data_IF_330146897098
#
_entry.id   IF_330146897098
#
_cell.length_a   1.000
_cell.length_b   1.000
_cell.length_c   1.000
_cell.angle_alpha   90.00
_cell.angle_beta   90.00
_cell.angle_gamma   90.00
#
_symmetry.space_group_name_H-M   'P 1'
#
loop_
_entity.id
_entity.type
_entity.pdbx_description
1 polymer ?
#
# COMPACT_ATOMS: atom_id res chain seq x y z
N UNK A 1 2.05 -37.76 18.10
CA UNK A 1 3.49 -36.78 18.12
C UNK A 1 3.17 -36.30 16.34
N UNK A 2 3.41 -35.31 16.18
CA UNK A 2 3.36 -34.71 14.74
C UNK A 2 4.28 -33.67 14.78
N UNK A 3 5.49 -33.96 14.45
CA UNK A 3 6.97 -32.67 14.39
C UNK A 3 5.82 -31.35 13.79
N UNK A 4 5.85 -30.49 14.77
CA UNK A 4 5.42 -28.73 14.17
C UNK A 4 6.77 -28.35 13.83
N UNK A 5 7.42 -28.82 12.48
CA UNK A 5 8.54 -28.00 11.82
C UNK A 5 8.93 -26.63 11.98
N UNK A 6 10.02 -26.10 12.05
CA UNK A 6 10.43 -24.77 12.40
C UNK A 6 9.78 -24.20 11.36
N UNK A 7 9.19 -24.99 9.81
CA UNK A 7 8.96 -24.32 8.95
C UNK A 7 7.61 -23.62 8.94
N UNK A 8 6.57 -24.29 9.41
CA UNK A 8 5.30 -23.90 9.87
C UNK A 8 5.33 -22.52 10.89
N UNK A 9 6.05 -22.44 11.72
CA UNK A 9 5.89 -21.09 12.87
C UNK A 9 6.80 -19.82 12.14
N UNK A 10 7.80 -20.12 10.85
CA UNK A 10 8.37 -18.70 9.76
C UNK A 10 6.77 -18.44 9.23
N UNK A 11 6.44 -19.62 8.65
CA UNK A 11 5.06 -19.21 7.70
C UNK A 11 3.58 -18.92 8.47
N UNK A 12 3.68 -19.29 9.49
CA UNK A 12 2.61 -18.32 10.30
C UNK A 12 2.68 -17.17 11.11
N UNK A 13 4.31 -16.76 11.64
CA UNK A 13 4.62 -15.51 11.44
C UNK A 13 4.26 -14.39 10.27
N UNK A 14 4.68 -15.00 9.20
CA UNK A 14 4.66 -14.01 7.72
C UNK A 14 3.60 -14.01 7.96
N UNK A 15 2.52 -15.19 7.96
CA UNK A 15 1.08 -14.43 7.46
C UNK A 15 0.09 -13.75 8.80
N UNK A 16 0.82 -13.61 9.92
CA UNK A 16 -0.36 -13.11 11.23
C UNK A 16 0.51 -11.63 10.66
N UNK A 17 2.09 -11.33 10.07
CA UNK A 17 2.32 -10.25 9.75
C UNK A 17 1.65 -9.22 8.58
N UNK A 18 1.28 -10.45 7.68
CA UNK A 18 0.57 -10.02 6.17
C UNK A 18 -0.40 -9.37 6.59
N UNK A 19 -1.13 -10.11 7.19
CA UNK A 19 -2.91 -9.88 7.91
C UNK A 19 -2.77 -8.55 8.76
N UNK A 20 -1.81 -8.33 9.66
CA UNK A 20 -1.19 -6.79 10.30
C UNK A 20 -1.64 -5.80 9.30
N UNK A 21 -0.40 -6.15 8.22
CA UNK A 21 -0.14 -5.21 7.60
C UNK A 21 -1.43 -4.67 6.70
N UNK A 22 -2.07 -5.85 6.03
CA UNK A 22 -3.97 -5.82 5.83
C UNK A 22 -4.69 -4.81 6.32
N UNK A 23 -5.01 -5.16 7.82
CA UNK A 23 -5.44 -4.45 8.47
C UNK A 23 -5.06 -2.95 8.92
N UNK A 24 -3.77 -2.61 8.42
CA UNK A 24 -3.21 -1.14 9.00
C UNK A 24 -3.73 -0.63 7.60
N UNK A 25 -3.34 -1.07 6.30
CA UNK A 25 -3.28 -0.55 5.18
C UNK A 25 -4.86 -0.03 4.96
N UNK A 26 -6.09 -1.21 5.27
CA UNK A 26 -7.50 -1.02 5.48
C UNK A 26 -7.98 0.45 6.19
N UNK A 27 -7.20 0.45 7.69
CA UNK A 27 -7.51 1.72 8.33
C UNK A 27 -6.97 3.29 7.63
N UNK A 28 -5.88 2.64 6.95
CA UNK A 28 -5.78 4.01 5.77
C UNK A 28 -6.63 4.53 4.74
N UNK A 29 -7.46 3.18 4.34
CA UNK A 29 -8.58 3.54 2.91
C UNK A 29 -9.67 3.92 3.79
N UNK A 30 -10.21 3.45 5.14
CA UNK A 30 -11.28 4.17 5.96
C UNK A 30 -10.93 5.16 6.09
N UNK A 31 -10.02 5.88 6.63
CA UNK A 31 -9.44 7.23 7.10
C UNK A 31 -9.35 8.30 5.67
N UNK A 32 -8.96 7.66 4.32
CA UNK A 32 -9.04 8.07 3.25
C UNK A 32 -10.22 8.07 2.46
N UNK A 33 -11.68 7.97 2.75
CA UNK A 33 -13.25 8.22 2.48
C UNK A 33 -13.63 9.04 2.43
N UNK A 34 -13.49 10.11 3.70
CA UNK A 34 -14.16 11.46 4.05
C UNK A 34 -12.53 12.38 3.09
N UNK A 35 -11.45 11.85 2.68
CA UNK A 35 -10.73 13.25 2.32
C UNK A 35 -10.61 13.17 0.37
N UNK A 36 -10.62 14.62 0.33
CA UNK A 36 -10.77 15.09 -1.06
C UNK A 36 -9.16 14.86 -1.73
N UNK A 37 -8.08 14.77 -1.23
CA UNK A 37 -6.79 14.32 -2.01
C UNK A 37 -6.96 13.98 -2.83
N UNK A 38 -5.67 14.31 -3.98
CA UNK A 38 -5.75 13.88 -5.14
C UNK A 38 -4.96 12.76 -5.27
N UNK A 39 -4.33 12.02 -4.87
CA UNK A 39 -3.51 10.65 -5.13
C UNK A 39 -4.62 9.79 -3.88
N UNK A 40 -4.80 8.41 -4.09
CA UNK A 40 -5.57 7.54 -2.83
C UNK A 40 -3.83 6.24 -2.69
N UNK A 41 -4.02 6.11 -1.94
CA UNK A 41 -3.11 5.02 -1.16
C UNK A 41 -3.07 4.12 -2.27
N UNK A 42 -2.57 3.23 -2.29
CA UNK A 42 -2.51 2.24 -3.12
C UNK A 42 -1.50 1.03 -2.27
N UNK A 43 -2.41 -0.27 -2.42
CA UNK A 43 -1.62 -1.61 -1.38
C UNK A 43 0.02 -1.78 -2.39
N UNK A 44 0.78 -2.45 -1.71
CA UNK A 44 2.14 -3.19 -2.45
C UNK A 44 1.20 -4.75 -2.61
N UNK A 45 1.94 -5.46 -4.10
CA UNK A 45 1.30 -6.53 -4.18
C UNK A 45 0.94 -7.90 -3.56
N UNK A 46 1.58 -7.94 -2.53
CA UNK A 46 1.29 -8.70 -1.01
C UNK A 46 -0.27 -8.60 -0.25
N UNK A 47 -0.23 -6.98 -0.35
CA UNK A 47 -1.52 -6.39 0.60
C UNK A 47 -2.87 -6.96 -0.28
N UNK A 48 -2.40 -6.82 -1.59
CA UNK A 48 -3.56 -6.69 -2.33
C UNK A 48 -4.03 -7.43 -2.98
N UNK A 49 -3.34 -8.94 -2.89
CA UNK A 49 -3.24 -10.37 -3.19
C UNK A 49 -4.70 -10.74 -2.16
N UNK A 50 -4.10 -10.49 -0.70
CA UNK A 50 -4.82 -10.31 0.57
C UNK A 50 -6.42 -9.93 0.76
N UNK A 51 -6.04 -8.26 0.07
CA UNK A 51 -7.63 -7.71 -0.32
C UNK A 51 -8.37 -8.47 -1.11
N UNK A 52 -7.69 -8.94 -2.77
CA UNK A 52 -8.93 -9.74 -3.48
C UNK A 52 -9.27 -11.04 -2.68
N UNK A 53 -8.66 -11.67 -2.18
CA UNK A 53 -9.30 -12.62 -1.22
C UNK A 53 -10.05 -12.59 -0.30
N UNK A 54 -10.11 -11.27 1.10
CA UNK A 54 -11.19 -11.22 1.37
C UNK A 54 -12.19 -10.60 0.85
N UNK A 55 -12.38 -9.82 -0.31
CA UNK A 55 -13.34 -9.23 -0.98
C UNK A 55 -14.26 -10.34 -1.70
N UNK A 56 -13.61 -11.57 -2.03
CA UNK A 56 -13.89 -12.44 -2.90
C UNK A 56 -14.81 -13.56 -1.28
N UNK A 57 -14.58 -13.54 0.08
CA UNK A 57 -15.11 -14.28 1.13
C UNK A 57 -16.27 -13.11 1.20
N UNK A 58 -16.98 -12.59 0.62
CA UNK A 58 -18.12 -12.09 0.77
C UNK A 58 -18.70 -11.51 1.58
N UNK A 59 -19.22 -12.61 2.67
CA UNK A 59 -19.43 -12.47 3.87
C UNK A 59 -18.90 -11.65 4.78
N UNK A 60 -17.47 -12.70 5.06
CA UNK A 60 -16.39 -11.87 6.15
C UNK A 60 -16.37 -10.62 6.03
N UNK A 61 -16.39 -9.93 4.57
CA UNK A 61 -15.95 -8.62 4.11
C UNK A 61 -17.02 -8.02 4.25
N UNK A 62 -18.00 -8.16 4.00
CA UNK A 62 -19.18 -7.22 4.19
C UNK A 62 -19.40 -7.03 5.88
N UNK A 63 -19.02 -8.11 6.59
CA UNK A 63 -19.19 -7.92 8.35
C UNK A 63 -17.95 -7.15 8.74
N UNK A 64 -16.51 -6.89 8.18
CA UNK A 64 -15.74 -6.24 8.17
C UNK A 64 -15.85 -5.19 7.74
N UNK A 65 -17.03 -4.40 6.86
CA UNK A 65 -17.30 -3.48 6.42
C UNK A 65 -18.23 -2.61 7.59
N UNK A 66 -19.01 -3.34 8.27
CA UNK A 66 -20.13 -2.54 9.03
C UNK A 66 -19.42 -3.01 10.21
N UNK A 67 -18.65 -3.54 10.64
CA UNK A 67 -18.09 -3.58 12.23
C UNK A 67 -16.78 -2.18 12.11
N UNK A 68 -16.06 -2.04 11.05
CA UNK A 68 -15.34 -0.84 10.58
C UNK A 68 -15.08 -0.19 9.95
N UNK A 69 -16.09 0.21 9.24
CA UNK A 69 -16.39 1.47 8.33
C UNK A 69 -17.74 1.85 7.97
N UNK A 70 -18.79 1.56 8.96
CA UNK A 70 -20.14 2.22 9.52
C UNK A 70 -20.92 1.60 8.35
N UNK A 71 -20.82 0.25 7.72
CA UNK A 71 -21.75 -0.40 7.30
C UNK A 71 -20.96 -0.21 5.42
N UNK A 72 -20.40 0.78 5.27
CA UNK A 72 -19.66 1.26 4.13
C UNK A 72 -18.80 0.20 3.18
N UNK A 73 -18.62 0.51 1.97
CA UNK A 73 -17.85 -0.82 2.06
C UNK A 73 -16.50 0.05 1.14
N UNK A 74 -15.48 -1.01 0.86
CA UNK A 74 -13.95 -0.09 0.68
C UNK A 74 -13.69 -0.59 -0.39
N UNK A 75 -14.50 -0.03 -1.65
CA UNK A 75 -14.01 -0.77 -2.96
C UNK A 75 -12.74 -1.29 -3.44
N UNK A 76 -12.34 -1.98 -4.24
CA UNK A 76 -11.28 -2.09 -5.30
C UNK A 76 -11.57 -2.16 -6.47
N UNK A 77 -10.69 -1.07 -7.11
CA UNK A 77 -10.57 -0.41 -8.56
C UNK A 77 -9.52 -1.35 -9.38
N UNK A 78 -9.47 -2.82 -9.97
CA UNK A 78 -8.64 -3.43 -10.75
C UNK A 78 -8.18 -2.04 -11.98
N UNK A 79 -9.20 -1.62 -12.66
CA UNK A 79 -9.06 -0.40 -13.76
C UNK A 79 -7.38 0.43 -13.30
N UNK A 80 -7.94 0.99 -12.01
CA UNK A 80 -6.90 1.93 -11.63
C UNK A 80 -5.77 1.57 -11.59
N UNK A 81 -4.43 1.48 -12.33
CA UNK A 81 -3.14 1.15 -12.67
C UNK A 81 -2.67 1.92 -10.89
N UNK A 82 -2.18 0.63 -10.14
CA UNK A 82 -0.99 1.27 -8.99
C UNK A 82 0.19 2.08 -9.75
N UNK A 83 0.35 3.24 -9.69
CA UNK A 83 1.49 4.29 -10.36
C UNK A 83 2.24 4.39 -8.67
N UNK A 84 3.49 4.47 -9.13
CA UNK A 84 4.37 5.21 -7.86
C UNK A 84 4.32 5.97 -7.09
N UNK A 85 2.78 7.10 -7.23
CA UNK A 85 2.96 8.07 -6.69
C UNK A 85 1.80 8.05 -5.76
N UNK A 86 0.88 6.84 -6.12
CA UNK A 86 -0.28 5.66 -5.05
C UNK A 86 0.19 5.30 -4.29
N UNK A 87 1.79 4.72 -4.82
CA UNK A 87 2.06 3.55 -3.35
C UNK A 87 2.86 4.66 -2.76
N UNK A 88 3.85 5.65 -2.88
CA UNK A 88 4.53 6.36 -1.92
C UNK A 88 3.20 7.37 -1.70
N UNK A 89 2.07 7.77 -1.89
CA UNK A 89 1.18 7.74 -0.81
C UNK A 89 0.74 7.10 0.38
N UNK A 90 1.02 5.33 0.28
CA UNK A 90 0.92 5.10 1.50
C UNK A 90 1.71 4.77 2.36
N UNK A 91 3.06 4.76 1.93
CA UNK A 91 4.36 5.29 2.69
C UNK A 91 3.83 6.58 3.49
N UNK A 92 3.58 7.35 3.04
CA UNK A 92 3.73 8.85 3.85
C UNK A 92 2.19 8.69 4.94
N UNK A 93 1.51 8.04 4.67
CA UNK A 93 -0.08 7.95 5.64
C UNK A 93 0.05 6.79 6.18
N UNK A 94 1.13 5.66 6.12
CA UNK A 94 1.66 4.73 6.65
C UNK A 94 2.09 5.32 7.95
N UNK A 95 3.58 6.13 7.67
CA UNK A 95 4.02 6.65 8.50
C UNK A 95 3.35 8.09 9.55
N UNK A 96 2.52 8.61 8.92
CA UNK A 96 1.66 9.45 9.78
C UNK A 96 0.63 8.86 10.15
N UNK A 97 -0.25 7.66 10.22
CA UNK A 97 -0.93 7.41 11.01
C UNK A 97 0.01 6.48 11.95
N UNK A 98 0.67 5.50 12.03
CA UNK A 98 1.12 4.50 12.90
C UNK A 98 2.66 4.90 13.67
N UNK A 99 3.09 6.01 13.03
CA UNK A 99 4.44 6.86 13.82
C UNK A 99 5.34 5.90 13.44
N UNK A 100 6.10 5.23 12.44
CA UNK A 100 6.56 3.97 12.21
C UNK A 100 6.39 3.76 10.92
N UNK A 101 7.74 2.70 10.37
CA UNK A 101 8.08 2.80 8.91
C UNK A 101 7.43 1.39 8.64
N UNK A 102 6.46 1.02 7.05
CA UNK A 102 6.23 0.05 6.98
C UNK A 102 7.62 -1.14 6.66
N UNK A 103 6.73 -2.24 6.99
CA UNK A 103 8.15 -3.56 7.31
C UNK A 103 8.48 -3.99 5.65
N UNK A 104 9.70 -3.59 5.25
CA UNK A 104 10.11 -4.06 3.58
C UNK A 104 9.96 -5.06 3.00
N UNK A 105 9.78 -5.97 4.32
CA UNK A 105 9.00 -7.53 3.49
C UNK A 105 7.79 -7.50 3.11
N UNK A 106 6.97 -7.07 3.49
CA UNK A 106 5.61 -6.69 3.17
C UNK A 106 5.41 -5.12 2.07
N UNK A 107 5.92 -3.99 2.74
CA UNK A 107 6.04 -2.97 1.76
C UNK A 107 7.48 -2.64 1.22
N UNK A 108 7.86 -3.37 -0.05
CA UNK A 108 9.46 -2.81 -0.62
C UNK A 108 9.25 -1.67 -0.73
N UNK A 109 10.51 -0.89 -0.77
CA UNK A 109 10.35 0.40 -0.54
C UNK A 109 9.99 1.48 -2.27
N UNK A 110 9.73 2.21 -2.20
CA UNK A 110 8.83 2.92 -3.47
C UNK A 110 10.97 3.55 -4.34
N UNK A 111 10.81 2.57 -5.50
CA UNK A 111 12.15 2.77 -6.09
C UNK A 111 12.00 4.10 -6.47
N UNK A 112 12.66 5.55 -6.40
CA UNK A 112 12.58 6.67 -6.73
C UNK A 112 13.55 6.74 -8.27
N UNK A 113 12.40 6.41 -8.94
CA UNK A 113 13.31 6.65 -10.33
C UNK A 113 14.22 8.13 -10.06
N UNK A 114 15.88 7.81 -9.95
CA UNK A 114 16.20 9.08 -10.24
C UNK A 114 15.86 9.39 -11.62
N UNK A 115 15.20 11.03 -11.72
CA UNK A 115 15.25 12.11 -12.08
C UNK A 115 16.88 12.25 -13.15
N UNK A 116 17.00 11.83 -14.25
CA UNK A 116 18.28 11.90 -14.95
C UNK A 116 18.57 13.36 -15.34
N UNK A 117 18.65 14.46 -14.40
CA UNK A 117 18.75 15.91 -14.29
C UNK A 117 20.43 15.91 -15.69
N UNK A 118 19.79 15.31 -16.71
CA UNK A 118 20.93 15.86 -17.71
C UNK A 118 21.05 17.65 -18.15
N UNK A 119 21.94 17.53 -16.92
CA UNK A 119 22.58 19.07 -17.28
C UNK A 119 22.82 19.38 -18.88
N UNK A 120 21.94 19.93 -19.74
CA UNK A 120 21.59 20.60 -20.54
C UNK A 120 22.15 22.10 -20.51
N UNK A 121 23.68 22.29 -20.30
CA UNK A 121 24.13 23.06 -20.27
C UNK A 121 24.33 24.23 -21.86
N UNK A 122 23.07 24.52 -21.66
CA UNK A 122 22.59 26.25 -22.83
C UNK A 122 23.20 27.21 -22.31
N UNK A 123 24.65 27.30 -22.77
CA UNK A 123 25.67 28.41 -22.55
C UNK A 123 24.92 29.47 -23.75
N UNK A 124 24.03 30.48 -22.81
CA UNK A 124 23.74 31.41 -23.84
C UNK A 124 24.93 32.56 -24.19
N UNK A 125 25.35 32.23 -25.03
CA UNK A 125 27.21 33.06 -25.96
C UNK A 125 25.91 34.42 -26.54
N UNK A 126 25.95 35.44 -25.50
CA UNK A 126 25.62 36.78 -26.41
C UNK A 126 26.45 37.35 -27.61
N UNK A 127 26.80 36.42 -28.25
CA UNK A 127 27.72 37.02 -29.39
C UNK A 127 27.25 36.21 -31.26
N UNK A 128 26.21 36.29 -31.42
CA UNK A 128 26.22 35.97 -32.92
C UNK A 128 26.13 36.85 -33.56
N UNK A 129 26.84 37.97 -34.77
CA UNK A 129 26.99 38.67 -36.12
C UNK A 129 25.82 39.39 -35.64
#
# INVERSE_FOLDING_TARGET
>A
MIQFNKENEADVKTADTLLREYLKFMQIKIAEQGSNAPIKAAPSRKVDELWHAHILSTKEYAQFCERHNNGNFIHHDPSIPDSPDRYRQTWIKYEEFFKSQPPPEIWPFPEVEEEDYSDEGGCWDPGCG
#
